data_IF_537492750090
#
_entry.id   IF_537492750090
#
_cell.length_a   1.000
_cell.length_b   1.000
_cell.length_c   1.000
_cell.angle_alpha   90.00
_cell.angle_beta   90.00
_cell.angle_gamma   90.00
#
_symmetry.space_group_name_H-M   'P 1'
#
loop_
_entity.id
_entity.type
_entity.pdbx_description
1 polymer ?
#
# COMPACT_ATOMS: atom_id res chain seq x y z
N UNK A 1 -36.94 -4.59 -18.85
CA UNK A 1 -36.43 -3.10 -19.07
C UNK A 1 -35.82 -2.71 -17.93
N UNK A 2 -34.92 -2.16 -18.34
CA UNK A 2 -34.03 -2.17 -17.28
C UNK A 2 -33.87 -0.01 -17.01
N UNK A 3 -34.75 0.54 -17.68
CA UNK A 3 -35.15 1.95 -17.24
C UNK A 3 -35.89 2.29 -16.25
N UNK A 4 -35.64 1.26 -15.25
CA UNK A 4 -36.23 1.58 -13.83
C UNK A 4 -35.48 1.23 -12.94
N UNK A 5 -34.23 1.01 -13.19
CA UNK A 5 -33.18 0.23 -12.23
C UNK A 5 -32.53 1.59 -11.94
N UNK A 6 -32.19 1.90 -10.84
CA UNK A 6 -31.30 2.85 -10.28
C UNK A 6 -30.00 2.00 -9.35
N UNK A 7 -29.35 2.54 -9.67
CA UNK A 7 -28.08 2.12 -9.05
C UNK A 7 -26.99 3.21 -8.50
N UNK A 8 -27.05 3.58 -6.78
CA UNK A 8 -26.50 4.55 -6.26
C UNK A 8 -25.18 3.55 -5.69
N UNK A 9 -23.72 4.18 -5.32
CA UNK A 9 -23.18 3.70 -5.12
C UNK A 9 -22.31 4.88 -3.74
N UNK A 10 -22.29 4.72 -2.52
CA UNK A 10 -21.76 5.34 -1.83
C UNK A 10 -20.39 6.14 -1.78
N UNK A 11 -19.72 5.52 -2.37
CA UNK A 11 -18.28 6.23 -3.06
C UNK A 11 -16.94 5.35 -2.57
N UNK A 12 -17.67 4.43 -1.10
CA UNK A 12 -16.82 3.55 -0.72
C UNK A 12 -17.31 2.42 -0.96
N UNK A 13 -18.07 1.39 -0.01
CA UNK A 13 -18.45 -0.34 0.05
C UNK A 13 -19.93 -0.22 -0.36
N UNK A 14 -20.60 0.55 -0.68
CA UNK A 14 -22.61 0.37 0.09
C UNK A 14 -23.22 0.55 -1.89
N UNK A 15 -23.37 -0.46 -2.22
CA UNK A 15 -24.39 -0.47 -3.50
C UNK A 15 -25.41 -0.40 -3.30
N UNK A 16 -26.53 0.31 -3.43
CA UNK A 16 -27.50 0.32 -3.39
C UNK A 16 -28.28 -0.35 -4.94
N UNK A 17 -29.18 -0.80 -5.41
CA UNK A 17 -29.76 -1.34 -6.42
C UNK A 17 -31.56 -0.88 -6.34
N UNK A 18 -31.73 0.02 -6.26
CA UNK A 18 -33.80 0.56 -6.51
C UNK A 18 -34.30 -0.09 -7.91
N UNK A 19 -35.42 -0.72 -7.81
CA UNK A 19 -36.46 -1.02 -8.72
C UNK A 19 -37.18 -1.09 -8.44
N UNK A 20 -38.69 -1.18 -9.06
CA UNK A 20 -39.96 -1.20 -8.86
C UNK A 20 -40.47 -2.01 -7.77
N UNK A 21 -39.91 -3.12 -7.32
CA UNK A 21 -40.48 -4.05 -6.58
C UNK A 21 -39.10 -4.01 -5.18
N UNK A 22 -38.42 -2.95 -5.00
CA UNK A 22 -38.14 -2.55 -3.76
C UNK A 22 -36.84 -2.20 -4.13
N UNK A 23 -36.18 -2.06 -2.96
CA UNK A 23 -34.44 -1.22 -2.84
C UNK A 23 -33.71 -2.62 -1.87
N UNK A 24 -32.33 -2.89 -2.98
CA UNK A 24 -31.89 -3.50 -2.07
C UNK A 24 -30.22 -2.90 -2.01
N UNK A 25 -29.83 -3.12 -0.18
CA UNK A 25 -28.29 -2.59 -0.23
C UNK A 25 -27.16 -3.61 0.14
N UNK A 26 -26.34 -3.69 -1.09
CA UNK A 26 -25.11 -4.87 -0.62
C UNK A 26 -23.95 -3.85 -0.43
N UNK A 27 -23.11 -4.18 0.87
CA UNK A 27 -21.91 -4.16 0.85
C UNK A 27 -20.95 -4.67 0.23
N UNK A 28 -19.72 -4.10 -0.63
CA UNK A 28 -19.65 -4.57 -1.33
C UNK A 28 -17.89 -5.23 -0.10
N UNK A 29 -16.99 -6.19 -0.56
CA UNK A 29 -15.36 -6.42 -0.02
C UNK A 29 -14.79 -5.59 -0.56
N UNK A 30 -14.95 -4.45 -0.90
CA UNK A 30 -13.85 -3.54 -1.79
C UNK A 30 -12.29 -2.98 -0.59
N UNK A 31 -11.59 -3.21 -1.00
CA UNK A 31 -10.13 -2.95 -0.28
C UNK A 31 -10.32 -1.19 -0.82
N UNK A 32 -10.09 -0.21 0.18
CA UNK A 32 -10.19 1.05 0.29
C UNK A 32 -8.73 1.10 0.87
N UNK A 33 -7.53 2.18 0.81
CA UNK A 33 -6.82 2.91 1.27
C UNK A 33 -7.21 3.83 2.19
N UNK A 34 -6.89 4.23 3.13
CA UNK A 34 -7.03 5.12 4.27
C UNK A 34 -6.17 5.98 4.53
N UNK A 35 -4.67 5.63 3.91
CA UNK A 35 -3.36 6.45 4.51
C UNK A 35 -2.58 5.70 5.26
N UNK A 36 -2.20 6.65 6.10
CA UNK A 36 -0.96 6.08 7.09
C UNK A 36 -1.56 5.14 8.26
N UNK A 37 -0.97 4.61 8.84
CA UNK A 37 -1.93 4.46 10.40
C UNK A 37 -1.12 5.04 11.43
N UNK A 38 -1.92 5.67 12.04
CA UNK A 38 -1.32 5.60 13.44
C UNK A 38 -2.26 5.81 14.85
N UNK A 39 -2.02 5.75 16.09
CA UNK A 39 -2.39 5.62 17.16
C UNK A 39 -4.30 6.00 16.97
N UNK A 40 -4.79 5.47 17.28
CA UNK A 40 -6.32 6.12 17.57
C UNK A 40 -7.00 5.78 16.43
N UNK A 41 -6.19 5.28 15.16
CA UNK A 41 -7.34 5.39 13.75
C UNK A 41 -8.38 4.04 13.88
N UNK A 42 -9.54 4.34 13.36
CA UNK A 42 -10.76 3.50 13.64
C UNK A 42 -10.19 3.07 11.74
N UNK A 43 -10.07 2.06 11.89
CA UNK A 43 -10.26 1.17 10.19
C UNK A 43 -11.45 -0.19 10.52
N UNK A 44 -11.98 0.06 8.94
CA UNK A 44 -13.12 -1.28 8.61
C UNK A 44 -12.24 -2.43 8.27
N UNK A 45 -12.75 -3.54 8.14
CA UNK A 45 -12.73 -4.54 7.44
C UNK A 45 -12.15 -4.08 6.30
N UNK A 46 -10.93 -4.71 5.84
CA UNK A 46 -10.66 -4.56 4.00
C UNK A 46 -9.98 -2.90 3.82
N UNK A 47 -10.14 -1.91 4.64
CA UNK A 47 -8.99 -1.38 4.90
C UNK A 47 -7.60 -0.90 4.46
N UNK A 48 -6.65 -0.19 3.95
CA UNK A 48 -5.81 -0.76 3.90
C UNK A 48 -4.65 0.30 4.48
N UNK A 49 -4.15 0.53 5.19
CA UNK A 49 -2.94 1.42 6.16
C UNK A 49 -1.58 1.08 5.90
N UNK A 50 -0.95 2.03 5.71
CA UNK A 50 0.63 2.02 5.69
C UNK A 50 1.15 1.71 7.26
N UNK A 51 1.95 1.22 7.50
CA UNK A 51 2.77 1.32 8.78
C UNK A 51 4.18 0.70 8.35
N UNK A 52 5.48 1.81 8.75
CA UNK A 52 6.39 1.25 8.46
C UNK A 52 7.20 1.13 7.24
N UNK A 53 6.31 1.57 6.07
CA UNK A 53 6.68 1.29 4.76
C UNK A 53 5.81 0.30 4.06
N UNK A 54 5.38 -0.37 5.12
CA UNK A 54 4.71 -1.39 4.44
C UNK A 54 2.90 -1.29 4.66
N UNK A 55 2.37 -1.69 3.56
CA UNK A 55 0.77 -1.73 3.35
C UNK A 55 0.49 -3.20 4.38
N UNK A 56 -0.82 -2.48 5.08
CA UNK A 56 -1.22 -3.39 5.79
C UNK A 56 -3.06 -3.80 5.33
N UNK A 57 -3.47 -4.80 5.22
CA UNK A 57 -5.12 -5.07 5.12
C UNK A 57 -5.30 -5.29 6.42
N UNK A 58 -6.81 -4.65 7.13
CA UNK A 58 -7.17 -4.83 8.28
C UNK A 58 -8.22 -5.95 7.81
N UNK A 59 -8.13 -7.39 8.44
CA UNK A 59 -8.81 -8.25 8.88
C UNK A 59 -10.19 -8.40 9.49
N UNK A 60 -10.18 -7.45 10.55
CA UNK A 60 -11.55 -6.95 11.28
C UNK A 60 -11.76 -5.92 11.49
N UNK A 61 -13.07 -5.62 12.03
CA UNK A 61 -13.34 -3.77 12.01
C UNK A 61 -12.76 -3.49 13.88
N UNK A 62 -12.14 -2.62 13.25
CA UNK A 62 -11.45 -1.70 15.04
C UNK A 62 -10.49 -2.70 15.26
N UNK A 63 -9.33 -3.00 14.78
CA UNK A 63 -8.04 -3.78 15.40
C UNK A 63 -7.82 -3.14 16.44
N UNK A 64 -7.51 -3.35 17.48
CA UNK A 64 -6.97 -3.33 18.37
C UNK A 64 -5.34 -2.79 19.00
N UNK A 65 -4.65 -3.10 17.77
CA UNK A 65 -3.56 -2.83 17.56
C UNK A 65 -2.65 -2.73 16.49
N UNK A 66 -1.41 -2.09 16.61
CA UNK A 66 -0.65 -1.21 14.91
C UNK A 66 -0.50 -2.85 14.55
N UNK A 67 -0.14 -2.58 12.65
CA UNK A 67 -0.47 -3.31 12.03
C UNK A 67 1.33 -3.76 11.99
N UNK A 68 1.60 -5.05 11.79
CA UNK A 68 3.18 -5.83 11.55
C UNK A 68 3.77 -5.70 12.78
N UNK A 69 3.12 -5.92 13.79
CA UNK A 69 3.08 -6.43 15.23
C UNK A 69 2.93 -8.23 15.35
N UNK A 70 3.89 -8.86 15.29
CA UNK A 70 4.13 -10.33 15.18
C UNK A 70 3.02 -10.81 16.01
N UNK A 71 2.26 -10.96 17.00
CA UNK A 71 1.70 -10.82 17.97
C UNK A 71 -0.28 -10.87 17.29
N UNK A 72 0.10 -9.73 16.46
CA UNK A 72 -1.40 -9.30 16.17
C UNK A 72 -1.58 -9.51 14.59
N UNK A 73 -0.88 -10.28 13.58
CA UNK A 73 -0.88 -11.25 12.62
C UNK A 73 -2.17 -11.30 11.98
N UNK A 74 -3.25 -11.35 13.20
CA UNK A 74 -4.86 -12.49 12.71
C UNK A 74 -5.60 -10.41 13.06
N UNK A 75 -5.15 -9.34 13.01
CA UNK A 75 -6.18 -8.32 12.93
C UNK A 75 -5.37 -7.14 11.55
N UNK A 76 -4.09 -7.86 11.23
CA UNK A 76 -3.83 -7.06 10.11
C UNK A 76 -3.27 -8.67 9.11
N UNK A 77 -3.38 -8.18 7.87
CA UNK A 77 -1.80 -9.04 6.66
C UNK A 77 -1.49 -8.00 5.83
N UNK A 78 -0.09 -8.32 6.16
CA UNK A 78 0.59 -7.52 4.83
C UNK A 78 -0.39 -7.72 3.53
N UNK A 79 -0.54 -6.26 2.56
CA UNK A 79 -0.61 -6.26 1.86
C UNK A 79 -0.23 -6.11 0.22
N UNK A 80 1.12 -5.26 0.68
CA UNK A 80 1.90 -4.75 -0.07
C UNK A 80 3.79 -4.90 0.69
N UNK A 81 4.65 -4.68 0.60
CA UNK A 81 5.77 -4.87 1.07
C UNK A 81 6.59 -3.66 0.53
N UNK A 82 7.42 -2.64 1.29
CA UNK A 82 8.29 -1.90 0.34
C UNK A 82 9.31 -2.77 -0.38
N UNK A 83 9.74 -2.34 -1.61
CA UNK A 83 10.98 -2.62 -2.21
C UNK A 83 11.89 -2.73 -1.81
N UNK A 84 12.96 -3.35 -1.19
CA UNK A 84 14.77 -3.56 -1.11
C UNK A 84 15.38 -2.28 -1.25
N UNK A 85 15.67 -1.42 -0.32
CA UNK A 85 16.75 -0.62 -0.57
C UNK A 85 17.90 -1.02 -1.98
N UNK A 86 18.21 0.91 -2.64
CA UNK A 86 19.20 0.78 -3.50
C UNK A 86 20.02 0.15 -3.09
N UNK A 87 21.14 -0.72 -4.05
CA UNK A 87 22.66 -0.83 -4.10
C UNK A 87 23.37 0.48 -3.73
N UNK A 88 24.22 0.83 -2.77
CA UNK A 88 24.90 2.04 -2.52
C UNK A 88 25.65 2.13 -3.35
N UNK A 89 26.12 3.43 -4.39
CA UNK A 89 27.04 4.13 -5.13
C UNK A 89 28.02 3.60 -5.31
N UNK A 90 28.84 3.27 -6.34
CA UNK A 90 30.15 2.91 -6.12
C UNK A 90 31.19 4.52 -5.85
N UNK A 91 31.85 4.70 -4.87
CA UNK A 91 33.03 5.24 -4.11
C UNK A 91 33.17 6.53 -4.69
N UNK A 92 32.55 7.18 -5.39
CA UNK A 92 32.13 8.26 -6.40
C UNK A 92 33.70 7.85 -7.16
N UNK A 93 34.11 7.08 -8.14
CA UNK A 93 35.29 6.79 -9.24
C UNK A 93 34.22 7.72 -10.44
N UNK A 94 34.48 8.59 -10.79
CA UNK A 94 34.19 9.26 -11.95
C UNK A 94 34.87 8.79 -13.32
N UNK A 95 34.37 7.74 -13.77
CA UNK A 95 35.08 7.11 -14.84
C UNK A 95 35.78 8.36 -16.41
N UNK A 96 35.05 9.18 -16.27
CA UNK A 96 35.25 10.43 -17.02
C UNK A 96 36.76 10.91 -17.00
N UNK A 97 37.09 10.62 -15.63
CA UNK A 97 38.77 11.12 -15.23
C UNK A 97 39.78 10.52 -16.22
N UNK A 98 40.55 11.74 -16.87
CA UNK A 98 41.65 10.94 -17.04
C UNK A 98 42.71 10.07 -16.24
N UNK A 99 43.12 8.64 -16.65
CA UNK A 99 44.24 8.14 -16.08
C UNK A 99 45.33 9.16 -16.30
N UNK A 100 46.13 8.85 -14.71
CA UNK A 100 47.77 9.44 -14.44
C UNK A 100 48.24 8.08 -15.13
N UNK A 101 49.08 8.15 -16.26
CA UNK A 101 50.29 7.87 -16.72
C UNK A 101 51.37 8.32 -16.08
N UNK A 102 51.93 8.01 -14.74
CA UNK A 102 53.33 8.12 -14.48
C UNK A 102 54.04 7.39 -16.20
N UNK A 103 54.89 8.67 -16.38
CA UNK A 103 55.99 8.01 -17.30
C UNK A 103 57.07 7.14 -16.66
N UNK A 104 56.89 5.66 -17.69
CA UNK A 104 57.94 5.11 -17.03
C UNK A 104 59.50 5.86 -17.40
N UNK A 105 60.83 5.78 -16.58
CA UNK A 105 61.67 5.92 -16.78
C UNK A 105 62.26 5.65 -17.92
N UNK A 106 62.74 6.38 -18.70
CA UNK A 106 63.52 6.20 -19.81
C UNK A 106 64.49 5.18 -20.10
N UNK A 107 64.27 4.19 -20.38
CA UNK A 107 65.75 3.02 -20.50
C UNK A 107 66.88 3.88 -21.11
N UNK A 108 68.17 4.03 -20.84
CA UNK A 108 69.26 4.86 -21.31
C UNK A 108 70.27 3.41 -21.75
#
# INVERSE_FOLDING_TARGET
>A
DLTEVALEFDGERTVTVKGRTGEVTKRLPIPLWRGYWSEGVVAERGDILTHNGTAYIAVVDNPKCEPGVGKYDHEWKVFTRKGRDGKDGRNGIDRTKPVNLKKKPDDE
#
